data_IF_814587848573
#
_entry.id   IF_814587848573
#
_cell.length_a   1.000
_cell.length_b   1.000
_cell.length_c   1.000
_cell.angle_alpha   90.00
_cell.angle_beta   90.00
_cell.angle_gamma   90.00
#
_symmetry.space_group_name_H-M   'P 1'
#
loop_
_entity.id
_entity.type
_entity.pdbx_description
1 polymer ?
#
# COMPACT_ATOMS: atom_id res chain seq x y z
N UNK A 1 -14.05 32.73 15.23
CA UNK A 1 -13.10 31.89 15.17
C UNK A 1 -12.29 33.78 14.14
N UNK A 2 -11.22 34.05 15.18
CA UNK A 2 -9.91 35.10 14.49
C UNK A 2 -8.96 34.30 14.44
N UNK A 3 -8.81 34.41 12.67
CA UNK A 3 -7.99 33.70 12.51
C UNK A 3 -6.60 34.46 12.52
N UNK A 4 -5.55 34.10 13.61
CA UNK A 4 -4.41 34.99 13.90
C UNK A 4 -3.12 34.48 13.03
N UNK A 5 -2.77 35.14 12.32
CA UNK A 5 -1.33 35.05 11.52
C UNK A 5 -0.52 34.69 12.86
N UNK A 6 0.72 33.68 12.20
CA UNK A 6 2.27 33.21 13.10
C UNK A 6 2.59 34.54 12.89
N UNK A 7 3.25 34.66 14.15
CA UNK A 7 4.45 36.08 14.32
C UNK A 7 5.53 35.77 13.48
N UNK A 8 6.30 35.05 12.93
CA UNK A 8 7.16 34.72 12.23
C UNK A 8 7.02 34.53 10.82
N UNK A 9 5.72 34.61 10.23
CA UNK A 9 5.15 34.42 8.91
C UNK A 9 6.12 34.50 7.84
N UNK A 10 6.54 35.99 7.78
CA UNK A 10 7.39 36.74 6.70
C UNK A 10 8.55 36.10 6.47
N UNK A 11 9.14 35.47 7.65
CA UNK A 11 10.66 34.25 7.82
C UNK A 11 10.22 33.06 7.01
N UNK A 12 8.99 32.46 7.07
CA UNK A 12 8.65 31.61 6.50
C UNK A 12 8.18 31.71 5.06
N UNK A 13 7.68 32.97 4.35
CA UNK A 13 7.57 32.98 3.01
C UNK A 13 8.81 33.62 2.49
N UNK A 14 10.17 34.16 3.15
CA UNK A 14 11.11 34.18 2.21
C UNK A 14 12.08 32.41 2.15
N UNK A 15 11.95 32.01 3.60
CA UNK A 15 13.02 30.94 3.57
C UNK A 15 12.41 29.80 3.30
N UNK A 16 11.23 29.81 3.44
CA UNK A 16 10.71 27.87 3.52
C UNK A 16 11.06 27.38 2.22
N UNK A 17 11.35 26.59 1.63
CA UNK A 17 11.58 26.12 0.52
C UNK A 17 10.23 25.32 0.01
N UNK A 18 9.35 24.74 1.31
CA UNK A 18 8.05 23.81 0.81
C UNK A 18 7.10 25.40 -0.14
N UNK A 19 7.27 26.42 0.60
CA UNK A 19 6.11 27.85 -0.12
C UNK A 19 7.13 27.92 -1.64
N UNK A 20 8.13 28.07 -1.67
CA UNK A 20 8.65 28.39 -3.11
C UNK A 20 8.36 27.30 -4.10
N UNK A 21 8.69 25.69 -3.74
CA UNK A 21 8.40 24.35 -4.00
C UNK A 21 6.46 24.71 -5.06
N UNK A 22 5.78 24.97 -4.06
CA UNK A 22 4.31 25.01 -4.19
C UNK A 22 4.16 26.13 -4.60
N UNK A 23 4.74 27.53 -4.78
CA UNK A 23 4.21 28.64 -6.07
C UNK A 23 5.20 27.91 -7.31
N UNK A 24 6.33 27.20 -7.42
CA UNK A 24 6.92 26.66 -8.68
C UNK A 24 5.51 25.72 -9.40
N UNK A 25 5.35 24.83 -8.45
CA UNK A 25 4.29 24.18 -9.11
C UNK A 25 2.98 24.72 -9.47
N UNK A 26 2.33 26.17 -8.79
CA UNK A 26 1.55 26.96 -9.57
C UNK A 26 1.77 27.39 -10.48
N UNK A 27 3.21 28.07 -10.72
CA UNK A 27 3.56 28.21 -11.86
C UNK A 27 3.34 27.63 -13.50
N UNK A 28 3.84 26.18 -12.77
CA UNK A 28 4.08 25.36 -14.27
C UNK A 28 2.44 24.62 -14.27
N UNK A 29 1.51 24.73 -13.30
CA UNK A 29 -0.10 24.52 -13.61
C UNK A 29 -0.52 25.74 -14.71
N UNK A 30 -0.14 27.05 -14.06
CA UNK A 30 -0.26 28.36 -14.86
C UNK A 30 -0.35 28.31 -15.67
N UNK A 31 1.12 27.61 -16.24
CA UNK A 31 1.62 28.07 -17.58
C UNK A 31 1.31 26.86 -18.12
N UNK A 32 0.66 25.95 -18.33
CA UNK A 32 0.20 24.18 -18.84
C UNK A 32 -0.82 25.21 -19.57
N UNK A 33 -1.80 25.89 -18.48
CA UNK A 33 -3.13 25.85 -18.63
C UNK A 33 -3.32 27.19 -19.47
N UNK A 34 -2.04 28.42 -19.46
CA UNK A 34 -1.78 29.64 -20.30
C UNK A 34 -1.57 29.02 -22.00
N UNK A 35 -0.98 27.72 -22.14
CA UNK A 35 -0.39 27.23 -23.18
C UNK A 35 -1.54 26.49 -24.01
N UNK A 36 -2.68 26.57 -23.33
CA UNK A 36 -3.83 26.05 -23.75
C UNK A 36 -4.97 26.90 -24.31
N UNK A 37 -4.14 28.10 -23.90
CA UNK A 37 -5.00 29.04 -24.70
C UNK A 37 -4.08 29.89 -26.12
N UNK A 38 -3.07 29.45 -25.65
CA UNK A 38 -2.19 30.17 -27.38
C UNK A 38 -2.86 28.87 -28.55
N UNK A 39 -2.93 30.11 -29.35
CA UNK A 39 -3.50 30.04 -31.10
C UNK A 39 -2.57 30.40 -32.16
N UNK A 40 -2.90 29.84 -32.95
CA UNK A 40 -1.97 30.59 -34.31
C UNK A 40 -2.28 31.91 -34.93
N UNK A 41 -3.46 32.33 -34.63
CA UNK A 41 -3.30 33.68 -34.54
C UNK A 41 -2.62 34.56 -33.54
N UNK A 42 -2.45 34.42 -32.45
CA UNK A 42 -2.02 35.21 -31.24
C UNK A 42 -0.22 34.95 -31.95
N UNK A 43 0.23 34.40 -32.37
CA UNK A 43 1.71 33.88 -32.55
C UNK A 43 1.89 34.11 -34.27
N UNK A 44 0.96 35.08 -34.91
CA UNK A 44 1.16 35.48 -36.52
C UNK A 44 1.34 34.15 -37.49
N UNK A 45 1.16 32.88 -37.01
CA UNK A 45 1.79 32.13 -37.53
C UNK A 45 0.22 30.78 -38.49
N UNK A 46 0.89 30.46 -39.90
CA UNK A 46 -0.56 30.25 -40.54
C UNK A 46 -0.87 28.80 -39.69
N UNK A 47 -1.96 28.59 -39.51
CA UNK A 47 -2.99 27.62 -39.02
C UNK A 47 -2.44 25.82 -39.00
N UNK A 48 -2.00 25.69 -40.48
CA UNK A 48 -1.15 24.40 -40.59
C UNK A 48 -0.04 24.20 -39.99
N UNK A 49 1.31 25.10 -40.63
CA UNK A 49 2.30 25.34 -39.38
C UNK A 49 2.37 25.19 -38.13
N UNK A 50 1.06 25.82 -37.35
CA UNK A 50 0.97 25.87 -35.85
C UNK A 50 0.31 24.43 -35.58
N UNK A 51 -0.62 23.68 -36.39
CA UNK A 51 -0.75 22.48 -35.95
C UNK A 51 0.39 21.55 -35.99
N UNK A 52 1.48 21.48 -37.65
CA UNK A 52 2.41 20.90 -37.76
C UNK A 52 3.57 21.08 -36.37
N UNK A 53 3.95 22.06 -36.40
CA UNK A 53 4.77 22.51 -34.67
C UNK A 53 4.29 22.01 -33.74
N UNK A 54 2.71 21.98 -33.20
CA UNK A 54 2.72 21.34 -31.52
C UNK A 54 2.72 20.15 -32.15
N UNK A 55 2.31 19.18 -33.10
CA UNK A 55 2.33 18.00 -33.53
C UNK A 55 3.78 17.23 -33.40
N UNK A 56 4.38 17.93 -33.74
CA UNK A 56 5.74 17.55 -33.79
C UNK A 56 6.20 17.60 -32.38
N UNK A 57 6.23 18.96 -31.60
CA UNK A 57 6.49 18.58 -29.76
C UNK A 57 5.52 17.50 -29.33
N UNK A 58 4.54 17.45 -29.38
CA UNK A 58 4.01 16.42 -28.91
C UNK A 58 4.08 14.73 -29.32
N UNK A 59 4.99 14.90 -30.55
CA UNK A 59 5.61 13.27 -30.85
C UNK A 59 6.83 13.59 -30.11
N UNK A 60 7.73 14.75 -30.24
CA UNK A 60 9.51 14.64 -29.39
C UNK A 60 8.77 14.76 -28.24
N UNK A 61 7.98 14.63 -27.60
CA UNK A 61 7.49 14.60 -26.09
C UNK A 61 7.88 13.39 -25.76
N UNK A 62 7.51 11.99 -26.46
CA UNK A 62 7.29 10.82 -26.43
C UNK A 62 8.74 10.35 -26.40
N UNK A 63 9.40 10.50 -27.22
CA UNK A 63 10.91 9.88 -26.54
C UNK A 63 11.56 10.52 -25.48
N UNK A 64 11.02 11.93 -25.16
CA UNK A 64 11.37 12.89 -24.12
C UNK A 64 10.98 12.30 -22.81
N UNK A 65 9.72 11.25 -22.85
CA UNK A 65 9.09 10.41 -21.30
C UNK A 65 9.85 9.21 -21.62
N UNK A 66 10.34 8.69 -22.75
CA UNK A 66 11.22 7.34 -22.82
C UNK A 66 12.52 7.52 -22.72
N UNK A 67 13.37 8.28 -22.45
CA UNK A 67 14.89 8.87 -22.89
C UNK A 67 14.85 9.62 -20.80
N UNK A 68 14.12 9.96 -19.84
CA UNK A 68 14.09 10.75 -19.24
C UNK A 68 13.14 10.33 -17.96
N UNK A 69 12.45 8.82 -18.58
CA UNK A 69 11.84 7.88 -17.57
C UNK A 69 12.87 7.23 -16.77
N UNK A 70 14.08 6.70 -17.45
CA UNK A 70 15.28 6.12 -16.89
C UNK A 70 15.64 6.24 -15.03
N UNK A 71 15.25 7.28 -14.93
CA UNK A 71 16.11 8.33 -13.55
C UNK A 71 14.37 8.51 -12.97
N UNK A 72 13.64 8.19 -13.09
CA UNK A 72 12.22 8.43 -12.27
C UNK A 72 12.74 7.08 -11.07
N UNK A 73 13.13 5.89 -11.02
CA UNK A 73 13.80 5.27 -10.11
C UNK A 73 15.21 5.95 -9.54
N UNK A 74 15.94 6.64 -9.73
CA UNK A 74 16.55 7.49 -9.30
C UNK A 74 16.26 8.38 -8.09
N UNK A 75 14.95 9.19 -8.88
CA UNK A 75 14.31 10.28 -7.94
C UNK A 75 13.84 9.57 -7.27
N UNK A 76 13.11 8.65 -7.13
CA UNK A 76 12.57 7.84 -5.63
C UNK A 76 13.69 7.46 -5.02
N UNK A 77 14.96 7.42 -5.17
CA UNK A 77 16.35 7.21 -4.23
C UNK A 77 17.24 8.10 -3.76
N UNK A 78 16.73 9.14 -3.02
CA UNK A 78 18.26 9.63 -2.09
C UNK A 78 17.41 11.53 -2.60
N UNK A 79 17.53 12.23 -1.58
CA UNK A 79 17.66 12.56 -0.12
C UNK A 79 16.85 13.26 0.50
N UNK A 80 16.15 14.11 1.21
CA UNK A 80 15.74 14.55 2.33
C UNK A 80 14.27 15.00 2.67
N UNK A 81 13.92 13.31 4.06
CA UNK A 81 12.98 14.45 5.09
C UNK A 81 11.92 13.18 4.59
N UNK A 82 11.45 12.16 4.35
CA UNK A 82 10.39 11.29 4.69
C UNK A 82 10.92 9.74 4.42
N UNK A 83 10.79 9.38 5.57
CA UNK A 83 10.20 7.66 5.48
C UNK A 83 10.94 6.99 4.97
N UNK A 84 11.95 5.99 5.51
CA UNK A 84 12.69 4.98 4.92
C UNK A 84 11.56 3.89 4.99
N UNK A 85 11.20 3.20 4.27
CA UNK A 85 10.17 2.23 4.06
C UNK A 85 11.11 1.39 2.76
N UNK A 86 12.00 0.42 3.27
CA UNK A 86 13.03 -0.42 3.44
C UNK A 86 12.40 -1.94 2.55
N UNK A 87 12.02 -1.43 1.56
CA UNK A 87 11.70 -2.79 0.80
C UNK A 87 12.94 -3.31 -0.79
N UNK A 88 12.68 -4.15 -0.64
CA UNK A 88 13.65 -4.65 -1.87
C UNK A 88 13.96 -4.49 -2.62
N UNK A 89 14.63 -3.90 -3.72
CA UNK A 89 14.86 -3.67 -5.64
C UNK A 89 14.29 -5.10 -6.15
N UNK A 90 14.43 -6.36 -5.45
CA UNK A 90 13.80 -7.52 -6.36
C UNK A 90 12.42 -7.74 -6.30
N UNK A 91 11.27 -6.43 -5.80
CA UNK A 91 10.17 -6.55 -5.38
C UNK A 91 9.08 -6.10 -6.02
N UNK A 92 9.56 -5.01 -7.51
CA UNK A 92 9.28 -4.51 -8.65
C UNK A 92 9.65 -5.30 -9.94
N UNK A 93 9.31 -6.44 -9.67
CA UNK A 93 9.49 -7.16 -11.37
C UNK A 93 8.12 -6.97 -11.99
N UNK A 94 8.14 -5.76 -13.48
CA UNK A 94 6.78 -5.53 -14.33
C UNK A 94 5.21 -5.88 -14.49
N UNK A 95 5.10 -6.50 -12.73
CA UNK A 95 3.31 -6.61 -12.71
C UNK A 95 2.85 -5.39 -11.54
N UNK A 96 3.69 -4.94 -10.89
CA UNK A 96 3.46 -4.12 -9.57
C UNK A 96 2.60 -3.27 -9.60
N UNK A 97 1.82 -2.85 -10.46
CA UNK A 97 0.36 -1.95 -9.60
C UNK A 97 -0.37 -2.11 -9.12
N UNK A 98 -0.67 -3.70 -9.08
CA UNK A 98 -2.21 -4.30 -8.11
C UNK A 98 -1.18 -4.92 -6.91
N UNK A 99 -0.33 -5.11 -6.62
CA UNK A 99 0.93 -5.95 -6.00
C UNK A 99 0.97 -4.91 -4.80
N UNK A 100 1.36 -3.90 -5.06
CA UNK A 100 1.96 -2.78 -3.96
C UNK A 100 0.71 -2.26 -3.39
N UNK A 101 -0.70 -2.30 -4.08
CA UNK A 101 -2.11 -1.56 -3.46
C UNK A 101 -2.63 -2.56 -2.31
N UNK A 102 -2.13 -3.99 -2.86
CA UNK A 102 -2.86 -5.19 -1.78
C UNK A 102 -1.70 -5.00 -0.69
N UNK A 103 -1.21 -5.00 -0.81
CA UNK A 103 -0.07 -4.99 0.62
C UNK A 103 -0.27 -3.67 1.58
N UNK A 104 -0.35 -2.49 0.92
CA UNK A 104 -0.85 -1.71 1.68
C UNK A 104 -1.89 -1.44 2.53
N UNK A 105 -3.23 -1.90 1.65
CA UNK A 105 -4.56 -2.50 1.92
C UNK A 105 -4.83 -3.40 3.06
N UNK A 106 -3.89 -4.34 3.00
CA UNK A 106 -3.76 -5.54 3.65
C UNK A 106 -2.96 -5.12 5.10
N UNK A 107 -1.55 -4.44 5.03
CA UNK A 107 -1.07 -3.61 6.34
C UNK A 107 -1.75 -2.85 7.34
N UNK A 108 -2.68 -1.85 6.50
CA UNK A 108 -3.77 -0.51 7.30
C UNK A 108 -4.74 -1.78 8.03
N UNK A 109 -5.05 -2.78 7.41
CA UNK A 109 -6.01 -3.62 8.00
C UNK A 109 -5.88 -4.45 8.86
N UNK A 110 -4.95 -5.36 8.97
CA UNK A 110 -4.12 -6.11 9.69
C UNK A 110 -3.77 -5.91 11.71
N UNK A 111 -3.24 -4.29 10.88
CA UNK A 111 -2.27 -3.62 12.35
C UNK A 111 -2.95 -3.60 13.47
N UNK A 112 -4.46 -2.97 13.27
CA UNK A 112 -5.07 -3.00 14.73
C UNK A 112 -5.47 -4.03 15.13
N UNK A 113 -5.56 -5.09 14.49
CA UNK A 113 -5.68 -6.27 15.15
C UNK A 113 -4.73 -7.81 15.92
N UNK A 114 -3.80 -7.00 15.27
CA UNK A 114 -2.11 -7.70 16.24
C UNK A 114 -1.83 -6.76 17.17
N UNK A 115 -1.65 -5.31 17.10
CA UNK A 115 -1.31 -4.53 18.11
C UNK A 115 0.58 -4.65 18.00
N UNK A 116 0.97 -4.03 18.60
CA UNK A 116 2.53 -3.37 18.58
C UNK A 116 3.17 -3.70 19.97
N UNK A 117 4.51 -4.31 19.92
CA UNK A 117 5.42 -4.17 21.12
C UNK A 117 6.91 -3.76 20.76
N UNK A 118 7.20 -2.84 21.38
CA UNK A 118 8.34 -2.16 20.86
C UNK A 118 9.53 -3.12 21.63
N UNK A 119 9.23 -3.64 22.55
CA UNK A 119 10.26 -4.33 23.69
C UNK A 119 9.92 -5.91 23.40
N UNK A 120 10.78 -7.04 22.89
CA UNK A 120 10.91 -8.43 23.24
C UNK A 120 9.91 -9.02 24.43
N UNK A 121 9.23 -9.83 24.21
CA UNK A 121 8.31 -10.51 25.35
C UNK A 121 8.46 -11.31 25.17
N UNK A 122 8.06 -12.71 26.29
CA UNK A 122 7.32 -14.39 25.50
C UNK A 122 5.73 -14.01 25.23
N UNK A 123 5.67 -14.78 24.52
CA UNK A 123 4.25 -15.09 23.77
C UNK A 123 3.25 -16.20 24.80
N UNK A 124 2.38 -16.78 24.80
CA UNK A 124 1.74 -17.52 25.38
C UNK A 124 2.47 -19.03 25.28
N UNK A 125 3.19 -19.16 24.05
CA UNK A 125 4.26 -20.64 24.25
C UNK A 125 5.09 -19.86 24.50
N UNK A 126 5.83 -19.44 24.94
CA UNK A 126 7.24 -19.04 25.54
C UNK A 126 8.25 -18.33 24.41
N UNK A 127 8.04 -18.48 23.39
CA UNK A 127 8.67 -17.86 22.54
C UNK A 127 9.11 -16.22 22.59
N UNK A 128 9.83 -15.65 22.44
CA UNK A 128 10.58 -14.33 22.02
C UNK A 128 9.93 -13.53 20.83
N UNK A 129 9.15 -12.98 21.21
CA UNK A 129 8.50 -12.33 19.94
C UNK A 129 8.47 -10.53 20.50
N UNK A 130 8.49 -9.85 18.83
CA UNK A 130 8.64 -8.23 19.36
C UNK A 130 7.69 -7.80 18.28
N UNK A 131 7.34 -6.56 18.27
CA UNK A 131 6.71 -5.83 17.05
C UNK A 131 5.62 -6.64 17.15
N UNK A 132 4.83 -7.07 15.71
CA UNK A 132 3.57 -7.16 15.45
C UNK A 132 3.34 -8.83 15.19
N UNK A 133 4.20 -9.64 16.53
CA UNK A 133 4.59 -10.88 16.45
C UNK A 133 5.74 -11.72 15.38
N UNK A 134 6.27 -10.90 15.73
CA UNK A 134 7.99 -11.08 14.53
C UNK A 134 8.63 -12.49 15.55
N UNK A 135 9.27 -13.25 15.28
CA UNK A 135 10.01 -13.93 16.28
C UNK A 135 10.87 -14.49 15.81
N UNK A 136 11.42 -14.61 14.52
CA UNK A 136 12.19 -14.42 13.66
C UNK A 136 13.61 -13.98 14.26
N UNK A 137 15.15 -14.84 15.00
CA UNK A 137 15.60 -13.97 15.28
C UNK A 137 16.19 -13.33 16.32
N UNK A 138 14.98 -13.37 17.64
CA UNK A 138 14.81 -12.55 18.54
C UNK A 138 14.82 -13.03 19.46
N UNK A 139 15.72 -12.03 20.79
CA UNK A 139 16.19 -12.35 21.70
C UNK A 139 15.77 -11.26 22.86
N UNK A 140 15.33 -11.95 24.05
CA UNK A 140 14.84 -11.30 25.11
C UNK A 140 15.90 -9.84 25.24
N UNK A 141 15.30 -8.93 25.54
CA UNK A 141 16.03 -7.69 25.68
C UNK A 141 16.09 -6.61 24.38
N UNK A 142 15.66 -7.05 23.33
CA UNK A 142 15.92 -6.79 22.04
C UNK A 142 14.74 -5.23 22.19
N UNK A 143 14.99 -4.18 21.10
CA UNK A 143 14.13 -3.27 21.73
C UNK A 143 14.15 -2.61 19.88
N UNK A 144 13.34 -2.08 19.28
CA UNK A 144 12.60 -1.98 18.18
C UNK A 144 11.80 -0.64 18.26
N UNK A 145 12.08 0.37 17.16
CA UNK A 145 11.25 1.86 17.03
C UNK A 145 9.75 0.93 16.14
N UNK A 146 9.15 1.78 16.70
CA UNK A 146 7.75 2.23 15.63
C UNK A 146 7.99 1.62 14.31
N UNK A 147 9.12 2.48 13.55
CA UNK A 147 9.46 2.26 12.46
C UNK A 147 10.00 0.83 12.10
N UNK A 148 10.71 0.78 12.95
CA UNK A 148 11.24 -0.89 12.49
C UNK A 148 10.47 -2.13 12.35
N UNK A 149 9.75 -1.97 13.57
CA UNK A 149 8.28 -3.03 13.82
C UNK A 149 7.35 -2.70 12.46
N UNK A 150 7.51 -1.63 11.71
CA UNK A 150 6.23 -1.26 10.72
C UNK A 150 6.93 -2.27 9.34
N UNK A 151 8.16 -1.91 9.38
CA UNK A 151 9.51 -2.36 8.43
C UNK A 151 9.43 -4.22 8.20
N UNK A 152 9.23 -4.84 9.40
CA UNK A 152 9.16 -6.10 9.76
C UNK A 152 7.75 -6.53 9.59
N UNK A 153 6.93 -5.50 9.96
CA UNK A 153 6.08 -6.15 9.70
C UNK A 153 5.05 -6.02 7.83
N UNK A 154 5.44 -5.31 7.51
CA UNK A 154 5.15 -5.26 5.72
C UNK A 154 5.98 -6.62 5.42
N UNK A 155 7.33 -6.80 5.32
CA UNK A 155 8.13 -7.83 4.69
C UNK A 155 6.89 -8.90 4.89
N UNK A 156 6.77 -9.18 6.14
CA UNK A 156 5.94 -10.25 6.98
C UNK A 156 5.10 -10.57 5.76
N UNK A 157 3.70 -9.77 5.94
CA UNK A 157 2.66 -9.52 5.08
C UNK A 157 3.15 -9.60 3.38
N UNK A 158 3.78 -9.74 3.06
CA UNK A 158 4.12 -9.72 2.14
C UNK A 158 4.81 -11.45 1.26
N UNK A 159 5.35 -11.77 2.42
CA UNK A 159 6.00 -13.15 2.35
C UNK A 159 4.54 -14.15 2.47
N UNK A 160 3.67 -13.12 3.55
CA UNK A 160 2.35 -14.06 3.60
C UNK A 160 1.86 -13.94 2.31
N UNK A 161 1.55 -13.03 1.75
CA UNK A 161 0.76 -12.87 0.20
C UNK A 161 1.39 -13.94 -0.78
N UNK A 162 2.47 -13.98 -0.97
CA UNK A 162 3.54 -15.17 -1.67
C UNK A 162 3.79 -16.18 -1.63
N UNK A 163 2.84 -16.62 -0.57
CA UNK A 163 3.29 -17.97 0.33
C UNK A 163 1.29 -18.58 -0.08
N UNK A 164 0.53 -17.42 -0.22
CA UNK A 164 -0.89 -18.06 -0.74
C UNK A 164 -1.35 -17.76 -1.49
N UNK A 165 -0.91 -17.20 -2.68
CA UNK A 165 -0.86 -16.89 -3.90
C UNK A 165 -1.11 -18.13 -4.70
N UNK A 166 -0.37 -18.85 -5.25
CA UNK A 166 -0.68 -20.03 -5.79
C UNK A 166 -2.14 -20.64 -5.50
N UNK A 167 -2.77 -20.51 -3.94
CA UNK A 167 -3.87 -20.80 -3.29
C UNK A 167 -5.51 -19.96 -3.91
N UNK A 168 -4.98 -18.83 -4.93
CA UNK A 168 -5.92 -17.45 -5.27
C UNK A 168 -5.82 -17.90 -6.83
N UNK A 169 -6.97 -17.14 -6.96
CA UNK A 169 -6.96 -16.98 -8.56
C UNK A 169 -6.11 -15.78 -8.93
N UNK A 170 -5.58 -15.83 -10.49
CA UNK A 170 -4.64 -14.84 -10.46
C UNK A 170 -5.01 -13.22 -10.35
N UNK A 171 -6.03 -13.09 -10.84
CA UNK A 171 -7.16 -12.22 -11.06
C UNK A 171 -7.75 -12.09 -9.70
N UNK A 172 -7.53 -12.10 -8.83
CA UNK A 172 -8.70 -10.74 -7.77
C UNK A 172 -8.50 -9.28 -7.32
N UNK A 173 -9.96 -8.60 -7.10
CA UNK A 173 -9.74 -7.77 -6.38
C UNK A 173 -9.01 -7.31 -5.23
N UNK A 174 -8.64 -6.34 -5.19
CA UNK A 174 -7.84 -5.71 -4.37
C UNK A 174 -7.73 -5.84 -2.94
N UNK A 175 -9.36 -5.38 -2.80
CA UNK A 175 -9.96 -5.81 -1.06
C UNK A 175 -10.08 -7.20 -0.79
N UNK A 176 -10.50 -7.71 -2.03
CA UNK A 176 -10.63 -9.36 -1.50
C UNK A 176 -9.16 -10.27 -1.70
N UNK A 177 -8.36 -9.74 -2.52
CA UNK A 177 -6.96 -10.39 -2.38
C UNK A 177 -6.28 -10.13 -0.90
N UNK A 178 -6.12 -8.45 -0.36
CA UNK A 178 -6.05 -7.95 1.54
C UNK A 178 -6.26 -8.47 2.30
N UNK A 179 -7.60 -9.13 2.32
CA UNK A 179 -8.56 -9.84 2.95
C UNK A 179 -8.30 -11.10 3.03
N UNK A 180 -7.83 -11.77 2.43
CA UNK A 180 -7.64 -13.25 2.22
C UNK A 180 -5.49 -13.30 2.61
N UNK A 181 -5.00 -11.94 2.22
CA UNK A 181 -3.91 -12.00 3.07
C UNK A 181 -4.06 -11.68 4.81
N UNK A 182 -4.93 -10.92 5.34
CA UNK A 182 -5.02 -10.56 6.49
C UNK A 182 -5.73 -12.16 7.35
N UNK A 183 -6.60 -12.59 6.45
CA UNK A 183 -7.00 -14.33 7.21
C UNK A 183 -5.52 -14.98 7.07
N UNK A 184 -4.80 -15.30 6.16
CA UNK A 184 -3.69 -15.68 6.17
C UNK A 184 -2.83 -15.80 6.75
N UNK A 185 -2.61 -14.32 7.56
CA UNK A 185 -1.66 -13.94 8.43
C UNK A 185 -1.64 -14.49 9.73
N UNK A 186 -3.40 -14.31 10.01
CA UNK A 186 -4.07 -15.15 11.25
C UNK A 186 -3.76 -16.26 11.56
N UNK A 187 -4.60 -17.09 10.63
CA UNK A 187 -4.30 -18.51 10.53
C UNK A 187 -3.58 -19.43 9.91
N UNK A 188 -2.32 -18.53 9.38
CA UNK A 188 -1.41 -19.47 8.72
C UNK A 188 -1.54 -19.85 7.35
N UNK A 189 -0.46 -19.49 6.30
CA UNK A 189 -0.56 -19.99 4.91
C UNK A 189 -1.42 -21.05 4.34
N UNK A 190 -0.66 -22.53 5.11
CA UNK A 190 -0.97 -24.06 4.86
C UNK A 190 -2.45 -24.14 5.61
N UNK A 191 -3.18 -23.40 6.40
CA UNK A 191 -4.76 -23.83 6.60
C UNK A 191 -5.11 -22.51 6.02
N UNK A 192 -5.22 -21.34 5.51
CA UNK A 192 -5.72 -20.63 4.33
C UNK A 192 -5.46 -22.00 3.11
N UNK A 193 -4.40 -21.87 2.71
CA UNK A 193 -4.33 -22.76 1.49
C UNK A 193 -5.73 -24.24 1.14
N UNK A 194 -5.52 -24.32 2.41
CA UNK A 194 -6.66 -25.62 2.63
C UNK A 194 -7.58 -25.57 2.83
N UNK A 195 -8.27 -24.42 3.11
CA UNK A 195 -9.64 -23.66 3.81
C UNK A 195 -10.47 -23.42 2.41
N UNK A 196 -12.15 -23.33 3.10
CA UNK A 196 -13.12 -23.55 1.97
C UNK A 196 -12.78 -22.16 1.27
N UNK A 197 -12.05 -20.83 1.80
CA UNK A 197 -11.61 -19.95 1.54
C UNK A 197 -11.14 -20.21 -0.08
N UNK A 198 -9.91 -20.47 -0.26
CA UNK A 198 -8.88 -21.19 -1.12
C UNK A 198 -9.81 -21.66 -2.28
N UNK A 199 -10.82 -22.93 -1.55
CA UNK A 199 -11.33 -23.79 -2.88
C UNK A 199 -12.16 -23.42 -3.47
N UNK A 200 -13.09 -22.33 -2.55
CA UNK A 200 -14.20 -21.92 -3.37
C UNK A 200 -13.68 -20.77 -4.69
N UNK A 201 -12.73 -19.87 -4.05
CA UNK A 201 -11.86 -18.52 -4.83
C UNK A 201 -11.50 -19.85 -6.19
N UNK A 202 -10.67 -20.42 -5.96
CA UNK A 202 -10.39 -21.03 -7.21
C UNK A 202 -11.30 -21.56 -7.97
N UNK A 203 -12.62 -22.05 -7.22
CA UNK A 203 -13.54 -22.66 -8.42
C UNK A 203 -14.41 -21.42 -9.11
N UNK A 204 -14.17 -20.13 -8.78
CA UNK A 204 -14.60 -18.90 -8.98
C UNK A 204 -15.63 -18.47 -8.42
N UNK A 205 -16.65 -18.80 -7.09
CA UNK A 205 -17.25 -18.57 -6.53
C UNK A 205 -16.55 -17.35 -5.26
N UNK A 206 -16.75 -16.43 -5.26
CA UNK A 206 -15.82 -15.18 -4.83
C UNK A 206 -16.40 -14.67 -3.87
N UNK A 207 -17.88 -15.12 -3.82
CA UNK A 207 -18.44 -14.25 -2.73
C UNK A 207 -18.84 -15.42 -2.00
N UNK A 208 -19.01 -16.53 -2.16
CA UNK A 208 -18.82 -17.80 -1.30
C UNK A 208 -17.30 -18.02 -0.57
N UNK A 209 -16.84 -17.50 -1.22
CA UNK A 209 -15.38 -17.71 -0.72
C UNK A 209 -14.93 -16.36 0.51
N UNK A 210 -15.58 -15.29 0.00
CA UNK A 210 -16.00 -14.06 1.25
C UNK A 210 -16.79 -14.61 2.20
N UNK A 211 -17.60 -15.50 2.31
CA UNK A 211 -18.46 -15.71 3.43
C UNK A 211 -17.92 -17.15 3.97
N UNK A 212 -16.77 -17.73 3.04
CA UNK A 212 -16.33 -18.41 4.23
C UNK A 212 -15.08 -18.14 4.79
N UNK A 213 -15.32 -16.71 4.94
CA UNK A 213 -14.36 -16.18 6.64
C UNK A 213 -14.72 -16.27 7.68
N UNK A 214 -16.16 -16.47 7.93
CA UNK A 214 -16.41 -16.61 9.30
C UNK A 214 -16.65 -17.88 9.70
N UNK A 215 -16.63 -18.81 8.77
CA UNK A 215 -16.08 -20.11 9.61
C UNK A 215 -14.72 -20.49 10.36
N UNK A 216 -14.16 -18.87 10.64
CA UNK A 216 -12.42 -19.35 10.98
C UNK A 216 -12.69 -18.41 12.51
N UNK A 217 -13.78 -18.47 12.85
CA UNK A 217 -13.93 -17.96 14.25
C UNK A 217 -13.78 -18.29 15.27
N UNK A 218 -13.10 -19.75 15.58
CA UNK A 218 -12.72 -20.93 16.55
C UNK A 218 -11.45 -21.03 17.33
N UNK A 219 -11.46 -21.01 18.41
CA UNK A 219 -9.83 -21.34 18.83
C UNK A 219 -10.62 -22.37 20.10
N UNK A 220 -9.09 -23.05 20.50
CA UNK A 220 -9.55 -24.25 21.36
C UNK A 220 -8.99 -23.72 22.75
N UNK A 221 -9.90 -23.46 23.31
CA UNK A 221 -10.15 -23.25 24.96
C UNK A 221 -10.73 -24.49 25.85
N UNK A 222 -9.61 -24.71 27.18
CA UNK A 222 -10.40 -25.92 27.93
C UNK A 222 -10.45 -27.40 27.41
N UNK A 223 -9.79 -27.20 26.12
CA UNK A 223 -9.66 -28.56 25.84
C UNK A 223 -11.09 -28.77 24.07
N UNK A 224 -11.93 -27.62 24.10
CA UNK A 224 -12.81 -27.24 23.57
C UNK A 224 -12.90 -26.37 21.99
N UNK A 225 -13.32 -26.85 21.15
CA UNK A 225 -13.37 -25.71 19.93
C UNK A 225 -14.35 -24.79 19.94
N UNK A 226 -13.88 -23.69 20.39
CA UNK A 226 -15.47 -22.78 20.49
C UNK A 226 -15.00 -21.12 20.23
N UNK A 227 -16.31 -20.64 19.74
CA UNK A 227 -16.15 -19.46 19.04
C UNK A 227 -15.37 -18.49 19.87
N UNK A 228 -14.12 -17.16 19.51
CA UNK A 228 -13.95 -16.24 20.39
C UNK A 228 -14.35 -15.18 19.57
N UNK A 229 -15.18 -14.26 20.41
CA UNK A 229 -15.58 -13.31 20.12
C UNK A 229 -14.71 -12.23 19.18
N UNK A 230 -13.12 -11.93 19.68
CA UNK A 230 -12.39 -11.49 18.73
C UNK A 230 -12.08 -11.70 17.47
N UNK A 231 -12.02 -12.93 17.30
CA UNK A 231 -12.27 -13.54 15.91
C UNK A 231 -13.14 -13.32 15.39
N UNK A 232 -14.35 -13.39 15.96
CA UNK A 232 -15.22 -13.22 15.14
C UNK A 232 -15.73 -12.06 14.34
N UNK A 233 -15.28 -10.93 15.30
CA UNK A 233 -15.09 -9.79 14.53
C UNK A 233 -14.29 -9.58 13.34
N UNK A 234 -13.35 -10.40 13.70
CA UNK A 234 -12.34 -9.77 12.53
C UNK A 234 -12.62 -10.37 11.42
N UNK A 235 -13.08 -11.75 11.56
CA UNK A 235 -13.54 -12.58 9.96
C UNK A 235 -15.09 -12.30 9.35
N UNK A 236 -15.94 -11.44 10.63
CA UNK A 236 -16.21 -10.35 9.66
C UNK A 236 -16.07 -8.83 8.96
N UNK A 237 -15.41 -8.30 9.74
CA UNK A 237 -14.64 -6.95 9.03
C UNK A 237 -13.23 -7.56 7.89
N UNK A 238 -12.73 -8.26 8.03
CA UNK A 238 -12.26 -9.21 6.21
C UNK A 238 -13.58 -9.59 5.36
N UNK A 239 -14.38 -10.30 5.38
CA UNK A 239 -15.48 -10.25 4.95
C UNK A 239 -16.32 -9.31 4.03
N UNK A 240 -16.35 -8.28 5.33
CA UNK A 240 -16.87 -7.16 4.55
C UNK A 240 -16.01 -6.48 4.03
N UNK A 241 -14.39 -6.42 3.87
CA UNK A 241 -13.74 -6.47 2.72
C UNK A 241 -13.60 -6.66 1.76
N UNK A 242 -13.80 -7.95 1.76
CA UNK A 242 -13.43 -8.98 0.97
C UNK A 242 -14.57 -9.04 -0.30
N UNK A 243 -16.04 -8.74 0.78
CA UNK A 243 -17.11 -8.02 -0.38
C UNK A 243 -17.27 -6.67 -1.24
N UNK A 244 -16.64 -5.84 -0.18
CA UNK A 244 -16.19 -4.51 -1.20
C UNK A 244 -15.71 -4.78 -2.59
N UNK A 245 -14.25 -5.40 -2.43
CA UNK A 245 -13.89 -6.00 -4.27
C UNK A 245 -14.73 -5.93 -4.64
N UNK A 246 -15.73 -7.26 -4.56
CA UNK A 246 -16.58 -7.81 -5.68
C UNK A 246 -17.51 -6.86 -6.02
N UNK A 247 -18.07 -5.41 -5.28
CA UNK A 247 -18.87 -4.33 -5.71
C UNK A 247 -18.28 -3.42 -6.97
N UNK A 248 -16.91 -3.49 -6.64
CA UNK A 248 -16.44 -2.42 -7.58
C UNK A 248 -16.25 -2.83 -9.17
#
# INVERSE_FOLDING_TARGET
>A
MKLRLLSNWQSILRYAWSIWLMLACAVLILCSVALMFLDARMLGIPAPVFALLAGLLAVLAIPARVIFQEKVEAFLVEEDGAMRIGLPRSWFGRGATGAAAVIALAVSFIEPWEGTRLKAYLDIAGIPTICTGHTEGVELGDTATAAECREMFMAEVVAFEARIRPCLPELLPEQSRAAFVSAAYNIGAGAFCGSSMSRRALAGDLAGACDALLMWNKARMKGRLQPVRGLTRRREAERDLCLQGLAA
#
